data_IF_062693757728
#
_entry.id   IF_062693757728
#
_cell.length_a   1.000
_cell.length_b   1.000
_cell.length_c   1.000
_cell.angle_alpha   90.00
_cell.angle_beta   90.00
_cell.angle_gamma   90.00
#
_symmetry.space_group_name_H-M   'P 1'
#
loop_
_entity.id
_entity.type
_entity.pdbx_description
1 polymer ?
#
# COMPACT_ATOMS: atom_id res chain seq x y z
N UNK A 1 7.56 -2.60 -24.17
CA UNK A 1 8.45 -2.26 -23.25
C UNK A 1 7.74 -0.91 -21.87
N UNK A 2 6.68 -1.14 -21.63
CA UNK A 2 5.64 -0.41 -20.67
C UNK A 2 5.50 -1.12 -19.70
N UNK A 3 6.29 -1.62 -18.22
CA UNK A 3 6.44 -2.23 -17.12
C UNK A 3 7.06 -1.76 -15.78
N UNK A 4 8.16 -1.08 -16.34
CA UNK A 4 9.01 -0.78 -14.93
C UNK A 4 8.77 0.87 -14.66
N UNK A 5 8.62 1.34 -15.58
CA UNK A 5 8.62 3.34 -15.33
C UNK A 5 6.98 3.56 -14.80
N UNK A 6 6.24 2.91 -14.88
CA UNK A 6 4.63 3.02 -14.90
C UNK A 6 4.34 2.47 -14.01
N UNK A 7 4.84 1.07 -13.38
CA UNK A 7 4.88 0.58 -11.88
C UNK A 7 5.70 1.30 -10.96
N UNK A 8 7.10 2.50 -10.90
CA UNK A 8 7.93 2.72 -10.08
C UNK A 8 6.88 3.92 -9.96
N UNK A 9 6.34 4.69 -11.12
CA UNK A 9 5.79 6.29 -10.75
C UNK A 9 4.77 5.81 -10.12
N UNK A 10 3.86 4.75 -10.11
CA UNK A 10 2.39 4.48 -9.07
C UNK A 10 2.81 4.50 -8.07
N UNK A 11 4.72 3.30 -7.50
CA UNK A 11 4.70 3.38 -6.40
C UNK A 11 5.69 4.38 -6.02
N UNK A 12 5.68 5.32 -6.55
CA UNK A 12 6.59 6.63 -6.46
C UNK A 12 5.58 7.44 -5.28
N UNK A 13 4.63 7.68 -5.34
CA UNK A 13 3.47 8.22 -4.55
C UNK A 13 3.72 7.53 -2.89
N UNK A 14 3.90 6.09 -2.86
CA UNK A 14 3.91 5.12 -1.81
C UNK A 14 4.82 5.07 -0.79
N UNK A 15 5.94 6.31 -0.87
CA UNK A 15 7.08 6.80 0.10
C UNK A 15 7.80 5.36 1.13
N UNK A 16 8.28 5.98 1.87
CA UNK A 16 8.17 4.85 2.87
C UNK A 16 7.58 4.06 3.28
N UNK A 17 6.15 4.09 3.30
CA UNK A 17 5.22 2.96 3.06
C UNK A 17 5.27 1.57 2.17
N UNK A 18 5.85 2.16 1.41
CA UNK A 18 6.34 0.80 0.57
C UNK A 18 6.85 -0.35 1.05
N UNK A 19 8.22 0.14 1.86
CA UNK A 19 8.60 -1.18 3.23
C UNK A 19 8.08 -1.79 4.18
N UNK A 20 7.25 -0.77 4.47
CA UNK A 20 6.57 -1.11 5.67
C UNK A 20 5.17 -2.00 5.17
N UNK A 21 4.88 -2.19 4.27
CA UNK A 21 3.79 -2.98 3.46
C UNK A 21 4.00 -4.22 2.72
N UNK A 22 5.56 -4.21 2.43
CA UNK A 22 5.86 -5.23 1.97
C UNK A 22 5.78 -5.10 0.07
N UNK A 23 5.32 -3.75 -0.30
CA UNK A 23 5.70 -3.58 -1.75
C UNK A 23 6.44 -3.41 -2.24
N UNK A 24 8.15 -3.78 -1.57
CA UNK A 24 9.33 -3.48 -2.19
C UNK A 24 9.00 -4.39 -3.89
N UNK A 25 8.05 -5.64 -4.15
CA UNK A 25 8.80 -5.69 -4.91
C UNK A 25 7.18 -6.41 -5.65
N UNK A 26 6.09 -5.83 -6.38
CA UNK A 26 5.26 -6.44 -7.26
C UNK A 26 5.39 -8.18 -7.88
N UNK A 27 4.81 -8.89 -7.28
CA UNK A 27 4.86 -10.30 -8.19
C UNK A 27 4.41 -10.34 -8.96
N UNK A 28 3.11 -9.81 -9.41
CA UNK A 28 1.99 -9.66 -10.09
C UNK A 28 2.72 -9.43 -11.33
N UNK A 29 2.13 -10.66 -12.62
CA UNK A 29 2.77 -11.01 -13.81
C UNK A 29 1.90 -10.01 -15.40
N UNK A 30 0.92 -9.95 -14.49
CA UNK A 30 -0.18 -9.06 -15.85
C UNK A 30 -0.94 -7.97 -14.87
N UNK A 31 -1.07 -6.78 -16.10
CA UNK A 31 -1.16 -5.71 -15.85
C UNK A 31 -2.28 -5.40 -14.52
N UNK A 32 -3.11 -5.88 -15.04
CA UNK A 32 -4.86 -5.78 -14.17
C UNK A 32 -4.34 -6.63 -12.43
N UNK A 33 -3.37 -7.73 -12.26
CA UNK A 33 -3.19 -8.13 -11.29
C UNK A 33 -2.03 -7.10 -10.49
N UNK A 34 -1.53 -6.60 -11.58
CA UNK A 34 -0.53 -5.78 -10.91
C UNK A 34 -1.09 -4.32 -10.52
N UNK A 35 -2.21 -3.81 -11.13
CA UNK A 35 -3.07 -2.75 -10.51
C UNK A 35 -3.87 -3.26 -9.26
N UNK A 36 -4.87 -4.40 -9.31
CA UNK A 36 -5.34 -4.83 -7.97
C UNK A 36 -4.25 -5.11 -6.66
N UNK A 37 -2.90 -5.16 -6.85
CA UNK A 37 -2.06 -5.39 -6.08
C UNK A 37 -1.71 -4.15 -5.79
N UNK A 38 -0.99 -2.95 -6.28
CA UNK A 38 -1.29 -2.11 -5.63
C UNK A 38 -2.46 -1.17 -5.02
N UNK A 39 -3.59 -1.47 -5.60
CA UNK A 39 -4.75 -1.04 -4.95
C UNK A 39 -5.18 -1.57 -3.89
N UNK A 40 -5.00 -3.31 -3.36
CA UNK A 40 -5.19 -3.88 -2.24
C UNK A 40 -4.38 -3.12 -1.19
N UNK A 41 -2.95 -3.81 -1.73
CA UNK A 41 -1.24 -2.51 -0.95
C UNK A 41 -2.07 -1.58 -0.30
N UNK A 42 -2.92 -0.46 -1.01
CA UNK A 42 -3.25 0.64 -0.46
C UNK A 42 -3.90 1.27 0.58
N UNK A 43 -5.14 0.38 0.23
CA UNK A 43 -6.27 0.49 0.60
C UNK A 43 -6.36 -0.54 2.20
N UNK A 44 -5.41 -1.53 2.53
CA UNK A 44 -4.75 -2.24 3.50
C UNK A 44 -4.37 -1.43 4.65
N UNK A 45 -3.72 -0.73 4.11
CA UNK A 45 -2.41 0.09 4.78
C UNK A 45 -3.11 1.62 5.43
N UNK A 46 -4.14 2.40 4.95
CA UNK A 46 -4.72 3.17 5.51
C UNK A 46 -5.59 2.46 6.33
N UNK A 47 -6.25 1.03 6.01
CA UNK A 47 -7.34 0.61 7.23
C UNK A 47 -6.58 0.55 8.67
N UNK A 48 -5.12 -0.35 8.31
CA UNK A 48 -4.51 -0.34 9.34
C UNK A 48 -4.16 0.68 10.07
N UNK A 49 -3.68 1.72 9.38
CA UNK A 49 -3.14 3.07 10.48
C UNK A 49 -4.76 3.47 10.73
N UNK A 50 -5.70 3.85 9.65
CA UNK A 50 -7.02 3.98 10.85
C UNK A 50 -7.39 3.33 12.01
N UNK A 51 -7.35 1.80 11.94
CA UNK A 51 -7.52 0.87 12.91
C UNK A 51 -6.88 1.31 14.09
N UNK A 52 -5.54 1.75 14.16
CA UNK A 52 -4.53 1.61 14.77
C UNK A 52 -4.91 3.37 15.91
N UNK A 53 -5.11 4.52 15.14
CA UNK A 53 -5.42 5.34 15.78
C UNK A 53 -6.85 5.26 16.37
N UNK A 54 -7.97 4.50 15.80
CA UNK A 54 -8.90 4.41 16.63
C UNK A 54 -8.65 3.77 17.84
N UNK A 55 -8.04 2.59 17.77
CA UNK A 55 -7.91 1.72 19.41
C UNK A 55 -6.90 3.02 19.86
N UNK A 56 -5.99 3.48 19.38
CA UNK A 56 -5.38 4.79 20.54
C UNK A 56 -6.26 5.76 21.14
N UNK A 57 -7.26 6.05 20.28
CA UNK A 57 -8.40 6.98 20.57
C UNK A 57 -9.34 6.69 21.86
N UNK A 58 -9.82 5.16 21.97
CA UNK A 58 -10.17 4.11 22.81
C UNK A 58 -9.70 4.43 23.88
N UNK A 59 -8.46 3.75 23.83
CA UNK A 59 -7.62 3.47 25.03
C UNK A 59 -7.13 5.02 25.55
N UNK A 60 -7.70 6.08 25.19
CA UNK A 60 -7.62 7.49 25.98
C UNK A 60 -8.68 8.22 26.65
N UNK A 61 -10.07 7.72 25.68
CA UNK A 61 -11.51 7.80 26.39
C UNK A 61 -11.68 6.66 27.26
N UNK A 62 -10.75 5.71 27.30
CA UNK A 62 -11.22 4.77 29.17
C UNK A 62 -10.13 5.27 30.20
#
# INVERSE_FOLDING_TARGET
>A
MITKERASRLEGSFGADKEYYLLNKIKARNKETEILWIFLGIHTSNALIIGRRMAKATKIAA
#
